data_IF_070366799912
#
_entry.id   IF_070366799912
#
_cell.length_a   1.000
_cell.length_b   1.000
_cell.length_c   1.000
_cell.angle_alpha   90.00
_cell.angle_beta   90.00
_cell.angle_gamma   90.00
#
_symmetry.space_group_name_H-M   'P 1'
#
loop_
_entity.id
_entity.type
_entity.pdbx_description
1 polymer ?
#
# COMPACT_ATOMS: atom_id res chain seq x y z
N UNK A 1 -9.69 -20.03 50.63
CA UNK A 1 -9.71 -19.09 50.13
C UNK A 1 -8.96 -17.92 50.41
N UNK A 2 -7.53 -17.73 49.67
CA UNK A 2 -6.81 -16.69 49.97
C UNK A 2 -7.58 -15.07 50.05
N UNK A 3 -7.93 -14.69 50.75
CA UNK A 3 -8.20 -12.96 50.98
C UNK A 3 -7.48 -12.63 50.25
N UNK A 4 -7.28 -12.36 48.91
CA UNK A 4 -6.23 -11.17 48.41
C UNK A 4 -6.60 -10.03 49.32
N UNK A 5 -5.78 -9.66 50.10
CA UNK A 5 -5.28 -8.13 50.85
C UNK A 5 -4.74 -7.22 49.76
N UNK A 6 -6.16 -6.25 49.66
CA UNK A 6 -6.47 -5.34 48.80
C UNK A 6 -4.89 -4.51 49.53
N UNK A 7 -4.47 -3.61 48.23
CA UNK A 7 -3.51 -2.98 48.84
C UNK A 7 -3.75 -1.60 49.29
N UNK A 8 -3.21 -0.74 49.79
CA UNK A 8 -3.25 0.23 50.97
C UNK A 8 -4.02 1.39 50.12
N UNK A 9 -3.43 1.53 48.80
CA UNK A 9 -4.52 2.33 48.13
C UNK A 9 -5.89 2.24 47.90
N UNK A 10 -5.83 0.77 47.75
CA UNK A 10 -7.39 0.50 46.89
C UNK A 10 -8.12 0.52 48.27
N UNK A 11 -7.76 0.30 49.44
CA UNK A 11 -8.61 0.53 50.48
C UNK A 11 -8.84 2.22 50.74
N UNK A 12 -7.91 2.71 51.16
CA UNK A 12 -7.76 4.44 50.87
C UNK A 12 -8.95 5.05 50.04
N UNK A 13 -8.74 4.58 48.52
CA UNK A 13 -9.66 5.38 47.72
C UNK A 13 -11.11 4.38 47.87
N UNK A 14 -11.25 3.73 48.37
CA UNK A 14 -12.76 2.64 48.62
C UNK A 14 -13.65 4.09 49.40
N UNK A 15 -12.66 4.75 50.50
CA UNK A 15 -13.39 5.77 51.52
C UNK A 15 -13.42 7.30 51.03
N UNK A 16 -13.28 7.42 49.54
CA UNK A 16 -13.20 8.34 49.39
C UNK A 16 -14.77 8.86 49.08
N UNK A 17 -16.05 9.52 49.29
CA UNK A 17 -17.14 9.93 48.49
C UNK A 17 -16.79 10.04 46.76
N UNK A 18 -17.42 9.21 46.17
CA UNK A 18 -18.40 8.39 44.83
C UNK A 18 -18.19 7.67 44.60
N UNK A 19 -19.21 7.04 43.43
CA UNK A 19 -19.65 5.65 43.02
C UNK A 19 -18.73 5.59 42.00
N UNK A 20 -18.02 6.09 41.01
CA UNK A 20 -17.27 5.87 40.10
C UNK A 20 -15.62 6.73 40.72
N UNK A 21 -14.44 5.75 39.67
CA UNK A 21 -13.35 6.40 39.75
C UNK A 21 -13.08 7.83 39.85
N UNK A 22 -13.70 8.47 38.60
CA UNK A 22 -13.90 10.13 38.02
C UNK A 22 -14.35 10.63 38.82
N UNK A 23 -15.33 10.17 39.99
CA UNK A 23 -15.80 11.00 40.76
C UNK A 23 -15.52 11.17 42.27
N UNK A 24 -14.67 9.94 42.82
CA UNK A 24 -13.45 10.37 43.50
C UNK A 24 -12.38 11.27 43.69
N UNK A 25 -11.69 10.83 42.23
CA UNK A 25 -10.63 11.94 42.09
C UNK A 25 -11.36 13.12 41.95
N UNK A 26 -12.55 14.01 41.27
CA UNK A 26 -13.04 14.79 41.82
C UNK A 26 -13.32 15.51 43.12
N UNK A 27 -13.81 14.09 44.17
CA UNK A 27 -13.82 14.76 45.30
C UNK A 27 -12.75 14.95 46.01
N UNK A 28 -11.50 14.36 45.74
CA UNK A 28 -9.98 14.77 46.10
C UNK A 28 -9.48 16.04 45.76
N UNK A 29 -10.05 16.39 44.23
CA UNK A 29 -9.40 17.53 43.76
C UNK A 29 -10.81 19.31 44.18
N UNK A 30 -11.73 18.50 44.85
CA UNK A 30 -12.18 19.48 45.50
C UNK A 30 -11.55 20.00 46.86
N UNK A 31 -10.98 18.97 47.67
CA UNK A 31 -10.46 19.22 48.79
C UNK A 31 -8.92 19.86 48.70
N UNK A 32 -8.75 19.56 47.63
CA UNK A 32 -7.03 20.59 47.32
C UNK A 32 -7.60 21.98 47.66
N UNK A 33 -9.02 22.09 45.95
CA UNK A 33 -9.41 23.49 46.26
C UNK A 33 -9.82 24.64 47.38
N UNK A 34 -10.19 23.88 48.45
CA UNK A 34 -10.94 24.28 49.61
C UNK A 34 -9.84 24.74 49.94
N UNK A 35 -8.88 24.04 50.13
CA UNK A 35 -7.32 24.05 51.13
C UNK A 35 -6.68 25.32 50.64
N UNK A 36 -6.82 25.55 49.41
CA UNK A 36 -5.96 27.02 48.51
C UNK A 36 -6.22 28.34 49.22
N UNK A 37 -7.69 28.03 49.86
CA UNK A 37 -8.23 28.97 50.75
C UNK A 37 -7.55 29.33 52.36
N UNK A 38 -7.09 28.07 52.52
CA UNK A 38 -6.73 28.18 53.80
C UNK A 38 -4.97 29.46 54.36
N UNK A 39 -5.20 30.35 55.13
CA UNK A 39 -4.03 31.17 55.21
C UNK A 39 -3.12 30.53 55.76
N UNK A 40 -3.27 28.61 56.45
CA UNK A 40 -2.14 27.72 56.74
C UNK A 40 -2.12 26.74 56.00
N UNK A 41 -1.87 25.92 54.80
CA UNK A 41 -2.09 25.01 54.00
C UNK A 41 -1.15 24.12 54.71
N UNK A 42 -0.45 24.20 55.48
CA UNK A 42 0.71 22.92 55.98
C UNK A 42 -0.15 22.29 56.80
N UNK A 43 -0.85 23.19 58.30
CA UNK A 43 -1.63 23.06 58.86
C UNK A 43 -2.55 21.90 58.81
N UNK A 44 -3.46 22.81 57.81
CA UNK A 44 -5.33 22.37 56.99
C UNK A 44 -4.71 21.09 56.59
N UNK A 45 -3.67 20.59 56.14
CA UNK A 45 -3.45 19.29 55.16
C UNK A 45 -3.15 18.02 56.60
N UNK A 46 -1.85 18.79 57.47
CA UNK A 46 -2.29 17.64 58.29
C UNK A 46 -3.35 17.24 59.13
N UNK A 47 -3.81 18.57 59.83
CA UNK A 47 -5.44 18.04 60.09
C UNK A 47 -6.77 17.90 59.07
N UNK A 48 -6.40 17.12 57.91
CA UNK A 48 -7.01 16.89 57.29
C UNK A 48 -7.56 15.52 57.85
N UNK A 49 -8.64 14.65 58.42
CA UNK A 49 -9.44 13.62 57.93
C UNK A 49 -9.39 13.10 56.86
N UNK A 50 -8.39 12.03 56.45
CA UNK A 50 -8.72 11.88 55.01
C UNK A 50 -7.11 10.46 55.13
N UNK A 51 -6.88 9.72 53.80
CA UNK A 51 -6.33 8.72 54.25
C UNK A 51 -4.77 9.25 53.99
N UNK A 52 -3.57 8.91 54.56
CA UNK A 52 -2.46 9.68 54.64
C UNK A 52 -2.08 9.20 52.98
N UNK A 53 -2.51 7.94 52.23
CA UNK A 53 -1.60 7.33 50.76
C UNK A 53 -2.42 8.36 50.02
N UNK A 54 -3.35 8.80 49.85
CA UNK A 54 -4.65 10.13 49.53
C UNK A 54 -3.94 11.25 49.93
N UNK A 55 -3.41 11.98 50.46
CA UNK A 55 -2.89 12.89 51.43
C UNK A 55 -2.10 13.81 49.88
N UNK A 56 -1.09 12.67 50.09
CA UNK A 56 -0.05 12.73 48.73
C UNK A 56 -0.77 13.70 47.12
N UNK A 57 -1.73 13.03 46.65
CA UNK A 57 -2.78 13.63 45.57
C UNK A 57 -3.23 14.58 46.12
N UNK A 58 -3.65 15.36 47.28
CA UNK A 58 -4.04 16.49 47.57
C UNK A 58 -2.99 17.39 47.51
N UNK A 59 -1.96 17.27 48.00
CA UNK A 59 -0.47 18.11 48.30
C UNK A 59 0.22 18.06 46.99
N UNK A 60 0.28 17.32 45.96
CA UNK A 60 0.46 17.66 44.01
C UNK A 60 -0.15 18.45 43.59
N UNK A 61 -1.97 18.17 43.88
CA UNK A 61 -2.77 18.92 42.89
C UNK A 61 -2.32 20.72 43.73
N UNK A 62 -2.30 20.93 45.09
CA UNK A 62 -2.17 22.31 45.67
C UNK A 62 -0.61 22.39 45.08
N UNK A 63 0.22 22.41 45.34
CA UNK A 63 1.86 22.70 44.86
C UNK A 63 1.81 22.60 43.50
N UNK A 64 0.94 22.24 41.99
CA UNK A 64 0.70 22.38 40.86
C UNK A 64 0.20 24.03 40.99
N UNK A 65 -0.99 23.82 41.86
CA UNK A 65 -1.97 25.17 41.39
C UNK A 65 -0.62 26.76 42.16
N UNK A 66 -0.09 26.37 43.06
CA UNK A 66 0.60 27.68 43.68
C UNK A 66 2.34 27.89 43.46
N UNK A 67 2.61 26.82 42.30
CA UNK A 67 3.52 26.94 41.26
C UNK A 67 4.75 26.53 42.41
N UNK A 68 4.72 25.26 43.42
CA UNK A 68 5.68 24.83 44.06
C UNK A 68 6.76 23.83 43.51
N UNK A 69 8.00 24.07 43.27
CA UNK A 69 8.43 23.32 42.19
C UNK A 69 9.20 22.22 43.34
N UNK A 70 9.44 22.44 44.07
CA UNK A 70 10.59 21.49 45.25
C UNK A 70 9.58 20.69 45.33
N UNK A 71 7.88 20.84 45.43
CA UNK A 71 6.61 19.86 45.57
C UNK A 71 6.60 19.07 44.90
N UNK A 72 6.86 19.63 43.54
CA UNK A 72 6.65 18.94 42.44
C UNK A 72 7.73 18.13 42.44
N UNK A 73 9.29 18.34 41.94
CA UNK A 73 10.20 17.15 42.00
C UNK A 73 10.16 16.17 43.27
N UNK A 74 9.73 16.08 44.13
CA UNK A 74 9.82 14.96 45.21
C UNK A 74 8.31 14.42 44.72
N UNK A 75 7.41 15.06 44.25
CA UNK A 75 6.13 13.74 43.71
C UNK A 75 6.82 13.58 42.52
N UNK A 76 7.40 13.89 41.36
CA UNK A 76 8.12 12.86 40.61
C UNK A 76 8.66 12.09 40.86
N UNK A 77 9.93 12.01 41.70
CA UNK A 77 10.19 10.69 42.94
C UNK A 77 9.26 9.50 43.21
N UNK A 78 8.14 9.82 43.77
CA UNK A 78 7.69 8.84 43.86
C UNK A 78 7.10 7.61 43.41
N UNK A 79 7.58 6.58 44.21
CA UNK A 79 7.01 4.89 44.27
C UNK A 79 5.66 4.88 43.31
N UNK A 80 4.64 5.97 43.80
CA UNK A 80 3.26 6.03 43.66
C UNK A 80 2.85 6.16 42.16
N UNK A 81 2.67 5.86 40.95
CA UNK A 81 1.99 6.23 39.93
C UNK A 81 1.31 7.44 39.79
N UNK A 82 0.34 7.22 40.79
CA UNK A 82 -0.78 8.22 40.47
C UNK A 82 -0.50 9.92 41.12
N UNK A 83 0.43 9.64 41.74
CA UNK A 83 0.87 10.69 42.29
C UNK A 83 2.00 11.25 41.36
N UNK A 84 2.92 10.36 41.08
CA UNK A 84 3.61 11.03 39.87
C UNK A 84 2.43 11.35 38.45
N UNK A 85 1.12 11.01 37.84
CA UNK A 85 0.39 11.14 37.07
C UNK A 85 -0.02 12.72 36.97
N UNK A 86 -0.10 13.01 38.63
CA UNK A 86 -0.66 14.69 38.95
C UNK A 86 0.65 15.72 38.84
N UNK A 87 1.68 14.53 39.48
CA UNK A 87 2.78 15.99 39.24
C UNK A 87 3.26 15.95 37.33
N UNK A 88 3.16 15.40 36.76
CA UNK A 88 3.89 15.63 35.18
C UNK A 88 2.35 16.83 34.51
N UNK A 89 1.13 16.72 35.52
CA UNK A 89 -0.18 17.78 34.26
C UNK A 89 0.73 19.19 35.05
N UNK A 90 1.87 19.70 35.82
CA UNK A 90 2.00 20.70 36.47
C UNK A 90 3.20 20.84 35.00
N UNK A 91 2.64 21.76 33.69
CA UNK A 91 2.80 22.26 32.37
C UNK A 91 4.70 23.17 32.79
N UNK A 92 4.17 24.14 33.79
CA UNK A 92 5.20 25.31 33.96
C UNK A 92 6.05 24.85 34.72
N UNK A 93 6.42 23.62 35.31
CA UNK A 93 7.60 22.68 35.59
C UNK A 93 8.23 22.54 34.24
N UNK A 94 7.66 22.15 33.33
CA UNK A 94 8.55 21.18 31.84
C UNK A 94 9.39 22.10 30.68
N UNK A 95 8.12 23.38 31.27
CA UNK A 95 8.76 24.42 29.69
C UNK A 95 9.52 25.21 29.93
N UNK A 96 10.80 24.88 30.54
CA UNK A 96 11.79 25.39 30.55
C UNK A 96 11.96 26.78 31.49
N UNK A 97 10.99 27.53 31.74
CA UNK A 97 11.05 28.83 32.34
C UNK A 97 11.23 28.78 34.03
N UNK A 98 12.00 27.55 34.18
CA UNK A 98 12.45 27.43 35.80
C UNK A 98 14.14 26.74 35.80
N UNK A 99 14.79 27.59 36.40
CA UNK A 99 15.84 26.99 36.72
C UNK A 99 16.25 25.05 36.90
N UNK A 100 15.22 24.64 37.61
CA UNK A 100 15.26 22.88 37.81
C UNK A 100 15.06 22.81 36.19
N UNK A 101 14.54 23.22 35.40
CA UNK A 101 14.19 22.43 33.91
C UNK A 101 15.77 22.68 33.18
N UNK A 102 16.91 21.77 33.58
CA UNK A 102 18.29 22.20 33.04
C UNK A 102 18.22 20.06 32.82
N UNK A 103 18.94 20.12 31.92
CA UNK A 103 19.76 18.82 32.03
C UNK A 103 20.25 17.89 33.15
N UNK A 104 21.46 19.18 33.00
CA UNK A 104 22.27 18.36 34.80
C UNK A 104 21.25 18.39 35.72
N UNK A 105 20.34 18.84 36.08
CA UNK A 105 19.56 18.78 37.15
C UNK A 105 18.41 17.64 36.70
N UNK A 106 17.88 17.25 35.76
CA UNK A 106 17.19 15.90 35.19
C UNK A 106 17.84 14.81 35.64
N UNK A 107 18.61 15.10 34.90
CA UNK A 107 20.23 13.98 34.67
C UNK A 107 20.13 13.40 36.26
N UNK A 108 20.96 14.10 37.19
CA UNK A 108 21.36 14.07 39.03
C UNK A 108 20.09 13.61 39.81
N UNK A 109 19.09 14.52 39.63
CA UNK A 109 17.78 14.66 40.78
C UNK A 109 16.54 13.89 40.32
N UNK A 110 16.28 13.35 38.89
CA UNK A 110 15.08 12.99 38.55
C UNK A 110 15.47 11.66 37.80
N UNK A 111 15.92 11.43 37.03
CA UNK A 111 16.04 10.26 35.72
C UNK A 111 16.80 9.17 36.43
N UNK A 112 17.63 9.53 37.08
CA UNK A 112 18.36 8.62 38.22
C UNK A 112 17.73 7.76 39.66
N UNK A 113 16.74 8.90 39.99
CA UNK A 113 15.99 8.33 41.00
C UNK A 113 14.27 7.47 40.55
N UNK A 114 14.10 7.74 39.47
CA UNK A 114 12.80 7.46 38.71
C UNK A 114 12.65 5.96 38.25
N UNK A 115 11.73 5.07 38.24
CA UNK A 115 11.85 3.60 37.09
C UNK A 115 11.89 4.19 35.67
N UNK A 116 11.90 3.51 35.24
CA UNK A 116 11.52 3.35 33.73
C UNK A 116 9.92 3.98 33.37
N UNK A 117 9.09 3.47 34.13
CA UNK A 117 7.71 3.93 33.59
C UNK A 117 7.47 5.58 33.66
N UNK A 118 7.86 5.77 35.17
CA UNK A 118 7.77 7.15 35.64
C UNK A 118 8.61 8.35 34.65
N UNK A 119 9.91 7.80 34.24
CA UNK A 119 10.54 8.19 33.05
C UNK A 119 10.21 8.65 31.94
N UNK A 120 9.50 7.56 31.25
CA UNK A 120 8.77 7.89 29.80
C UNK A 120 7.78 8.59 29.94
N UNK A 121 7.05 8.78 31.31
CA UNK A 121 5.74 10.01 31.76
C UNK A 121 6.93 11.22 31.96
N UNK A 122 8.04 11.51 32.45
CA UNK A 122 8.56 12.60 32.54
C UNK A 122 9.11 13.85 31.54
N UNK A 123 9.26 12.08 30.25
CA UNK A 123 9.91 12.64 28.80
C UNK A 123 9.15 12.73 28.43
N UNK A 124 7.95 12.78 28.31
CA UNK A 124 6.41 12.86 27.40
C UNK A 124 5.87 14.17 28.08
N UNK A 125 6.12 14.36 28.95
CA UNK A 125 5.63 16.40 29.60
C UNK A 125 6.68 17.06 29.03
N UNK A 126 8.08 16.64 29.31
CA UNK A 126 8.78 17.54 28.60
C UNK A 126 9.02 17.32 27.35
N UNK A 127 8.05 16.80 26.38
CA UNK A 127 7.83 16.58 24.93
C UNK A 127 7.01 17.30 24.55
N UNK A 128 5.87 17.56 25.46
CA UNK A 128 4.74 18.22 25.64
C UNK A 128 4.60 20.05 25.74
N UNK A 129 5.36 20.39 26.68
CA UNK A 129 5.79 21.69 26.66
C UNK A 129 7.44 22.33 26.83
N UNK A 130 8.22 21.52 25.97
CA UNK A 130 9.33 22.16 25.68
C UNK A 130 9.52 23.17 24.15
N UNK A 131 8.32 22.89 23.42
CA UNK A 131 8.06 23.65 22.51
C UNK A 131 8.42 24.95 22.09
N UNK A 132 8.48 25.81 22.74
CA UNK A 132 9.06 27.33 22.66
C UNK A 132 10.52 27.22 23.01
N UNK A 133 11.00 25.98 23.63
CA UNK A 133 12.41 25.98 24.24
C UNK A 133 13.35 24.78 23.23
N UNK A 134 13.40 24.66 22.10
CA UNK A 134 13.73 23.99 21.03
C UNK A 134 15.38 23.38 21.29
N UNK A 135 16.29 24.29 21.91
CA UNK A 135 17.38 23.92 22.41
C UNK A 135 18.01 22.90 23.43
N UNK A 136 16.98 23.82 24.35
CA UNK A 136 16.49 22.91 25.75
C UNK A 136 16.27 21.35 25.04
N UNK A 137 15.11 21.59 24.75
CA UNK A 137 14.67 20.13 23.69
C UNK A 137 15.77 19.01 23.59
N UNK A 138 16.88 19.88 22.14
CA UNK A 138 17.93 19.06 21.54
C UNK A 138 18.90 18.42 22.88
N UNK A 139 19.08 19.59 24.28
CA UNK A 139 20.15 18.76 25.23
C UNK A 139 19.02 17.58 25.76
N UNK A 140 18.13 17.75 26.24
CA UNK A 140 17.54 16.39 26.90
C UNK A 140 16.92 15.48 25.94
N UNK A 141 16.77 15.40 24.23
CA UNK A 141 17.27 14.45 23.74
C UNK A 141 18.30 13.73 24.37
N UNK A 142 19.49 14.23 23.76
CA UNK A 142 20.71 13.69 24.15
C UNK A 142 20.89 13.09 24.84
N UNK A 143 20.53 13.84 26.40
CA UNK A 143 20.86 13.26 27.57
C UNK A 143 19.66 11.90 27.75
N UNK A 144 18.58 11.81 27.32
CA UNK A 144 17.72 10.94 27.12
C UNK A 144 17.90 9.51 26.11
N UNK A 145 18.43 10.01 25.35
CA UNK A 145 19.41 9.41 24.39
C UNK A 145 20.73 8.43 25.07
N UNK A 146 21.53 9.41 25.62
CA UNK A 146 22.53 8.40 26.50
C UNK A 146 22.21 7.84 27.32
N UNK A 147 21.59 8.37 28.19
CA UNK A 147 20.86 7.46 29.43
C UNK A 147 19.89 6.47 29.19
N UNK A 148 18.95 6.21 28.44
CA UNK A 148 17.67 5.82 28.32
C UNK A 148 17.74 4.66 26.98
N UNK A 149 18.71 5.24 25.53
CA UNK A 149 18.52 5.07 24.82
C UNK A 149 17.29 5.72 23.80
N UNK A 150 18.04 5.88 22.49
CA UNK A 150 17.23 6.65 21.22
C UNK A 150 15.54 6.19 21.45
N UNK A 151 14.95 5.26 21.31
CA UNK A 151 13.83 5.19 21.25
C UNK A 151 12.89 5.47 22.27
N UNK A 152 13.87 5.94 23.78
CA UNK A 152 12.99 6.81 24.88
C UNK A 152 13.11 8.19 24.68
N UNK A 153 14.06 9.24 23.91
CA UNK A 153 14.01 9.96 23.47
C UNK A 153 12.96 10.57 22.29
N UNK A 154 12.72 9.75 20.92
CA UNK A 154 12.19 9.85 20.50
C UNK A 154 10.50 10.77 20.07
N UNK A 155 10.14 10.76 21.47
CA UNK A 155 9.19 12.08 21.66
C UNK A 155 9.21 13.31 21.94
N UNK A 156 10.26 13.43 22.11
CA UNK A 156 11.27 14.89 22.40
C UNK A 156 11.48 15.86 21.28
N UNK A 157 12.10 14.53 19.41
CA UNK A 157 12.29 14.80 18.52
C UNK A 157 11.22 15.90 17.87
N UNK A 158 9.90 15.78 18.47
CA UNK A 158 9.48 16.81 18.43
C UNK A 158 8.81 18.20 18.37
N UNK A 159 9.90 18.87 19.70
CA UNK A 159 9.86 19.62 19.89
C UNK A 159 11.86 20.49 19.51
N UNK A 160 12.26 19.72 19.40
CA UNK A 160 13.77 19.93 18.63
C UNK A 160 13.90 21.07 17.79
N UNK A 161 14.73 21.84 17.75
CA UNK A 161 14.99 22.89 16.48
C UNK A 161 15.32 21.99 14.87
N UNK A 162 15.26 22.80 14.02
CA UNK A 162 15.24 22.25 12.98
C UNK A 162 16.53 21.41 12.47
N UNK A 163 17.83 22.76 12.51
CA UNK A 163 19.20 22.05 12.39
C UNK A 163 19.47 20.43 13.31
N UNK A 164 19.39 20.78 14.95
CA UNK A 164 19.53 18.93 15.77
C UNK A 164 18.87 17.96 14.35
N UNK A 165 17.18 18.09 14.23
CA UNK A 165 16.52 17.09 13.55
C UNK A 165 17.13 16.63 12.59
N UNK A 166 17.45 17.60 11.65
CA UNK A 166 18.48 17.56 10.41
C UNK A 166 19.92 16.70 10.50
N UNK A 167 20.57 17.16 11.53
CA UNK A 167 21.96 16.36 11.80
C UNK A 167 21.76 14.84 12.29
N UNK A 168 20.46 14.71 12.91
CA UNK A 168 20.00 13.18 13.36
C UNK A 168 19.42 12.40 12.23
N UNK A 169 18.59 13.24 11.42
CA UNK A 169 18.06 12.50 10.77
C UNK A 169 19.05 12.16 9.24
N UNK A 170 20.12 12.63 9.22
CA UNK A 170 21.28 12.18 8.01
C UNK A 170 21.81 10.77 8.84
N UNK A 171 22.15 10.62 10.06
CA UNK A 171 22.83 9.41 10.65
C UNK A 171 21.09 8.52 10.79
N UNK A 172 19.79 8.47 11.15
CA UNK A 172 19.07 7.75 11.20
C UNK A 172 18.16 7.43 10.57
N UNK A 173 17.70 6.29 10.37
CA UNK A 173 16.36 5.90 9.23
C UNK A 173 15.28 6.27 10.36
N UNK A 174 14.12 7.00 10.15
CA UNK A 174 12.92 7.67 10.82
C UNK A 174 11.78 6.28 10.08
N UNK A 175 11.31 6.03 11.12
CA UNK A 175 9.61 5.67 10.56
C UNK A 175 8.99 6.45 9.88
N UNK A 176 7.50 6.30 9.18
CA UNK A 176 6.49 6.66 8.65
C UNK A 176 5.90 7.94 10.08
N UNK A 177 5.89 7.67 11.37
CA UNK A 177 5.05 8.58 11.79
C UNK A 177 5.65 9.48 12.35
N UNK A 178 7.08 9.50 12.47
CA UNK A 178 8.39 10.79 12.60
C UNK A 178 8.33 11.60 11.34
N UNK A 179 8.81 10.54 9.97
CA UNK A 179 8.36 11.60 8.72
C UNK A 179 7.15 12.57 8.52
N UNK A 180 5.88 11.66 9.05
CA UNK A 180 4.88 12.33 8.92
C UNK A 180 4.46 13.68 9.88
N UNK A 181 4.91 13.22 11.20
CA UNK A 181 5.08 14.32 11.65
C UNK A 181 5.67 15.49 11.65
N UNK A 182 7.04 15.68 10.87
CA UNK A 182 8.04 16.40 10.51
C UNK A 182 7.79 17.23 9.31
N UNK A 183 6.87 16.20 8.60
CA UNK A 183 6.62 16.91 7.41
C UNK A 183 5.88 18.27 7.61
N UNK A 184 4.46 18.13 8.46
CA UNK A 184 3.49 19.37 9.31
C UNK A 184 4.59 20.59 9.22
N UNK A 185 5.75 20.11 10.68
CA UNK A 185 5.78 21.43 11.18
C UNK A 185 7.79 21.37 10.29
N UNK A 186 8.29 20.64 9.36
CA UNK A 186 9.12 21.33 8.54
C UNK A 186 9.40 20.07 7.20
N UNK A 187 8.12 21.21 6.29
CA UNK A 187 8.51 20.39 4.54
C UNK A 187 9.39 20.60 4.04
N UNK A 188 10.61 21.53 3.67
CA UNK A 188 11.08 21.24 3.52
C UNK A 188 12.64 20.42 3.73
N UNK A 189 12.40 20.67 4.86
CA UNK A 189 13.57 19.75 5.39
C UNK A 189 13.21 17.98 4.86
N UNK A 190 11.92 17.85 5.08
CA UNK A 190 11.53 16.05 4.74
C UNK A 190 11.49 15.89 3.19
N UNK A 191 11.56 17.21 2.47
CA UNK A 191 11.61 17.07 1.09
C UNK A 191 13.10 16.75 0.73
N UNK A 192 13.76 17.53 1.62
CA UNK A 192 15.28 17.07 1.41
C UNK A 192 15.72 15.99 1.66
N UNK A 193 14.95 15.44 3.13
CA UNK A 193 15.52 14.34 3.42
C UNK A 193 15.57 12.92 2.48
N UNK A 194 13.98 13.38 1.56
CA UNK A 194 13.31 11.99 0.37
C UNK A 194 14.43 12.22 -0.54
N UNK A 195 14.69 13.36 -0.68
CA UNK A 195 15.91 13.80 -2.10
C UNK A 195 16.94 13.11 -1.61
N UNK A 196 17.67 12.86 -0.49
CA UNK A 196 19.07 12.55 -0.12
C UNK A 196 18.75 10.78 -0.17
N UNK A 197 17.55 10.69 0.91
CA UNK A 197 17.14 9.06 0.51
C UNK A 197 16.75 8.31 -0.73
N UNK A 198 16.88 8.93 -1.73
CA UNK A 198 17.23 8.71 -3.21
C UNK A 198 18.18 8.39 -3.67
N UNK A 199 19.59 8.08 -2.62
CA UNK A 199 20.67 7.46 -3.16
C UNK A 199 20.86 6.03 -2.21
N UNK A 200 19.69 5.80 -1.41
CA UNK A 200 19.97 4.60 -1.25
C UNK A 200 18.99 3.63 -0.89
N UNK A 201 18.22 2.43 -1.98
CA UNK A 201 17.04 2.07 -2.16
C UNK A 201 16.98 1.34 -0.62
N UNK A 202 17.92 0.53 0.32
CA UNK A 202 17.58 -0.11 1.45
C UNK A 202 16.90 0.95 2.21
N UNK A 203 17.04 2.44 1.86
CA UNK A 203 16.31 3.80 3.07
C UNK A 203 15.33 3.86 3.05
N UNK A 204 14.11 3.70 1.95
CA UNK A 204 12.86 4.22 1.60
C UNK A 204 12.22 3.05 1.25
N UNK A 205 11.21 2.75 1.99
CA UNK A 205 9.94 1.67 2.07
C UNK A 205 8.76 2.58 1.54
N UNK A 206 8.03 2.26 0.11
CA UNK A 206 7.06 3.17 0.24
C UNK A 206 5.96 3.04 0.41
N UNK A 207 5.74 1.65 1.34
CA UNK A 207 4.66 0.98 1.74
C UNK A 207 4.67 1.51 2.81
N UNK A 208 5.43 1.83 3.79
CA UNK A 208 5.83 2.64 4.95
C UNK A 208 5.14 3.78 4.89
N UNK A 209 5.20 4.56 3.38
CA UNK A 209 4.83 6.16 3.49
C UNK A 209 3.53 6.06 2.85
N UNK A 210 2.82 5.00 2.75
CA UNK A 210 1.23 4.86 1.85
C UNK A 210 0.63 5.83 1.99
N UNK A 211 0.08 5.92 3.56
CA UNK A 211 -0.71 7.42 3.80
C UNK A 211 0.09 8.28 3.94
N UNK A 212 1.51 8.90 3.54
CA UNK A 212 1.59 10.39 3.58
C UNK A 212 1.82 10.52 1.71
N UNK A 213 1.77 9.96 1.02
CA UNK A 213 1.96 9.75 -0.56
C UNK A 213 0.90 10.70 -1.26
N UNK A 214 -0.18 10.24 -0.51
CA UNK A 214 -1.63 11.74 -1.25
C UNK A 214 -0.95 12.69 -0.91
N UNK A 215 -0.92 13.14 -0.16
CA UNK A 215 -0.37 14.56 0.72
C UNK A 215 0.85 14.90 -0.11
N UNK A 216 1.55 14.34 -0.09
CA UNK A 216 3.26 14.65 -1.11
C UNK A 216 2.48 14.97 -2.53
N UNK A 217 1.38 14.21 -3.27
CA UNK A 217 1.23 14.24 -4.63
C UNK A 217 0.05 15.54 -4.56
N UNK A 218 -0.16 15.95 -3.63
CA UNK A 218 -1.30 17.12 -3.32
C UNK A 218 -0.65 18.73 -3.70
N UNK A 219 0.69 18.49 -2.87
CA UNK A 219 1.26 20.01 -2.50
C UNK A 219 2.55 20.13 -3.32
N UNK A 220 3.13 18.88 -3.31
CA UNK A 220 4.79 18.67 -4.02
C UNK A 220 4.70 17.62 -4.85
N UNK A 221 4.21 17.89 -6.07
CA UNK A 221 3.43 16.56 -7.69
C UNK A 221 5.26 16.18 -7.98
N UNK A 222 6.11 17.46 -7.74
CA UNK A 222 7.63 17.01 -8.03
C UNK A 222 8.45 16.33 -7.56
N UNK A 223 7.97 16.08 -6.09
CA UNK A 223 8.79 15.02 -5.21
C UNK A 223 8.09 14.05 -5.67
N UNK A 224 6.77 14.21 -5.61
CA UNK A 224 6.11 12.70 -5.53
C UNK A 224 6.49 11.52 -6.94
N UNK A 225 6.65 12.76 -7.77
CA UNK A 225 7.33 11.78 -9.52
C UNK A 225 8.80 11.52 -9.39
N UNK A 226 9.42 12.57 -8.81
CA UNK A 226 10.81 11.99 -8.85
C UNK A 226 11.06 10.69 -7.58
N UNK A 227 10.00 10.42 -6.40
CA UNK A 227 10.27 9.40 -5.55
C UNK A 227 9.89 7.90 -6.50
N UNK A 228 8.45 8.39 -7.31
CA UNK A 228 8.02 6.78 -7.92
C UNK A 228 8.79 6.68 -9.15
N UNK A 229 9.36 7.42 -9.86
CA UNK A 229 10.69 7.03 -10.97
C UNK A 229 11.61 6.10 -10.53
N UNK A 230 12.00 6.26 -9.34
CA UNK A 230 12.87 5.20 -8.76
C UNK A 230 12.56 4.04 -8.20
N UNK A 231 11.33 4.01 -7.62
CA UNK A 231 10.84 2.58 -7.07
C UNK A 231 10.08 2.12 -7.86
N UNK A 232 10.36 0.63 -7.62
CA UNK A 232 9.29 -0.07 -8.05
C UNK A 232 8.27 -1.22 -7.38
N UNK A 233 8.36 -0.57 -6.32
CA UNK A 233 7.68 -1.13 -4.90
C UNK A 233 6.67 -0.08 -4.27
N UNK A 234 6.10 1.36 -5.15
CA UNK A 234 5.24 1.99 -4.85
C UNK A 234 3.66 1.69 -4.57
N UNK A 235 2.98 1.55 -3.38
CA UNK A 235 1.82 0.91 -3.42
C UNK A 235 0.92 1.59 -4.70
N UNK A 236 -0.35 1.00 -5.11
CA UNK A 236 -1.00 0.88 -5.93
C UNK A 236 -2.15 2.69 -5.20
N UNK A 237 -2.16 3.76 -6.22
CA UNK A 237 -2.87 4.95 -5.45
C UNK A 237 -4.18 4.39 -5.52
N UNK A 238 -5.56 5.38 -5.03
CA UNK A 238 -6.75 5.00 -5.09
C UNK A 238 -7.51 5.72 -6.30
N UNK A 239 -8.39 5.71 -6.79
CA UNK A 239 -8.96 6.26 -8.04
C UNK A 239 -8.57 7.14 -7.66
N UNK A 240 -9.53 8.51 -6.55
CA UNK A 240 -9.13 9.48 -6.27
C UNK A 240 -7.93 10.32 -6.59
N UNK A 241 -6.64 9.69 -5.78
CA UNK A 241 -5.28 9.89 -5.81
C UNK A 241 -4.66 9.65 -7.94
N UNK A 242 -5.20 8.39 -8.26
CA UNK A 242 -5.04 8.79 -9.82
C UNK A 242 -5.16 9.92 -10.37
N UNK A 243 -6.65 10.01 -10.37
CA UNK A 243 -7.52 11.63 -10.62
C UNK A 243 -5.97 12.47 -10.33
N UNK A 244 -5.86 12.95 -9.55
CA UNK A 244 -5.06 13.68 -8.62
C UNK A 244 -3.54 14.18 -9.49
N UNK A 245 -3.14 12.47 -9.32
CA UNK A 245 -1.87 12.22 -10.04
C UNK A 245 -1.91 12.73 -11.60
N UNK A 246 -2.94 11.90 -12.27
CA UNK A 246 -3.03 12.66 -14.09
C UNK A 246 -3.51 13.99 -13.85
N UNK A 247 -3.52 14.69 -13.01
CA UNK A 247 -4.39 16.20 -12.90
C UNK A 247 -2.16 17.26 -12.76
N UNK A 248 -1.87 16.40 -12.16
CA UNK A 248 -0.31 17.06 -11.81
C UNK A 248 0.80 16.70 -12.06
N UNK A 249 0.39 15.53 -12.70
CA UNK A 249 2.07 14.39 -13.30
C UNK A 249 1.69 13.70 -14.76
N UNK A 250 1.00 14.33 -15.51
CA UNK A 250 0.27 13.76 -16.71
C UNK A 250 1.54 13.86 -17.64
N UNK A 251 2.40 14.82 -17.56
CA UNK A 251 3.39 14.85 -18.55
C UNK A 251 4.68 13.77 -18.15
N UNK A 252 4.84 14.02 -16.92
CA UNK A 252 5.40 12.97 -16.68
C UNK A 252 5.39 11.19 -16.77
N UNK A 253 4.00 11.11 -16.74
CA UNK A 253 3.20 9.66 -16.95
C UNK A 253 3.33 10.02 -18.22
N UNK A 254 2.83 10.67 -19.76
CA UNK A 254 3.22 10.54 -20.73
C UNK A 254 4.64 10.33 -21.70
N UNK A 255 5.53 10.82 -20.70
CA UNK A 255 6.85 10.41 -21.33
C UNK A 255 8.31 8.81 -20.61
N UNK A 256 7.15 8.81 -18.98
CA UNK A 256 7.48 7.52 -18.70
C UNK A 256 5.89 6.78 -18.53
N UNK A 257 5.45 6.16 -19.14
CA UNK A 257 4.50 4.98 -18.76
C UNK A 257 4.57 3.55 -17.60
N UNK A 258 5.90 3.28 -18.35
CA UNK A 258 6.30 1.90 -17.17
C UNK A 258 6.12 2.15 -15.67
N UNK A 259 6.86 3.12 -15.37
CA UNK A 259 6.75 3.63 -13.85
C UNK A 259 5.99 3.43 -12.96
N UNK A 260 4.98 4.10 -13.59
CA UNK A 260 4.01 5.24 -13.12
C UNK A 260 2.64 3.65 -13.53
N UNK A 261 2.25 2.84 -14.30
CA UNK A 261 1.60 2.31 -14.94
C UNK A 261 1.06 1.17 -13.28
N UNK A 262 2.03 0.95 -13.13
CA UNK A 262 1.80 0.05 -11.69
C UNK A 262 1.09 0.60 -10.64
N UNK A 263 1.03 1.78 -10.35
CA UNK A 263 0.80 2.54 -9.06
C UNK A 263 -1.04 2.93 -9.89
N UNK A 264 -1.00 3.37 -10.99
CA UNK A 264 -2.70 4.13 -11.21
C UNK A 264 -3.60 3.36 -11.62
N UNK A 265 -4.21 3.28 -11.15
CA UNK A 265 -5.51 2.96 -11.12
C UNK A 265 -6.99 2.41 -12.51
N UNK A 266 -6.62 1.30 -12.99
CA UNK A 266 -6.41 1.30 -14.75
C UNK A 266 -7.79 1.94 -15.14
N UNK A 267 -9.03 1.48 -14.64
CA UNK A 267 -10.34 2.28 -15.00
C UNK A 267 -10.17 3.85 -14.89
N UNK A 268 -9.37 4.43 -14.02
CA UNK A 268 -9.34 6.17 -14.00
C UNK A 268 -9.05 6.61 -15.12
N UNK A 269 -7.44 5.68 -15.63
CA UNK A 269 -6.67 6.03 -16.89
C UNK A 269 -7.41 5.85 -18.43
N UNK A 270 -8.22 4.80 -18.37
CA UNK A 270 -9.63 4.73 -19.45
C UNK A 270 -10.74 5.90 -19.60
N UNK A 271 -10.64 6.57 -17.96
CA UNK A 271 -12.11 7.40 -18.38
C UNK A 271 -11.61 8.89 -18.43
N UNK A 272 -10.00 9.01 -18.27
CA UNK A 272 -9.21 10.26 -17.99
C UNK A 272 -8.93 10.63 -19.08
N UNK A 273 -7.62 9.64 -19.73
CA UNK A 273 -6.92 9.84 -20.88
C UNK A 273 -7.37 9.95 -22.23
N UNK A 274 -7.22 11.21 -22.89
CA UNK A 274 -7.35 11.19 -24.27
C UNK A 274 -7.24 10.14 -24.99
N UNK A 275 -8.15 9.68 -26.63
CA UNK A 275 -7.73 9.10 -27.14
C UNK A 275 -6.17 8.54 -27.89
N UNK A 276 -5.84 9.68 -27.86
CA UNK A 276 -4.45 9.98 -28.62
C UNK A 276 -3.49 9.52 -27.50
N UNK A 277 -3.50 9.89 -26.51
CA UNK A 277 -3.27 9.74 -25.42
C UNK A 277 -2.84 8.30 -25.00
N UNK A 278 -4.08 7.81 -24.82
CA UNK A 278 -3.58 6.31 -25.05
C UNK A 278 -2.74 5.69 -25.72
N UNK A 279 -3.12 6.10 -26.80
CA UNK A 279 -2.35 5.66 -28.09
C UNK A 279 -0.72 5.76 -28.29
N UNK A 280 -0.88 6.91 -27.99
CA UNK A 280 1.26 7.48 -27.25
C UNK A 280 1.54 6.68 -25.92
N UNK A 281 0.52 6.63 -25.29
CA UNK A 281 1.31 5.25 -24.12
C UNK A 281 1.54 4.08 -24.49
N UNK A 282 0.60 3.80 -25.09
CA UNK A 282 0.65 1.98 -25.88
C UNK A 282 1.78 2.44 -26.61
N UNK A 283 2.10 3.06 -27.88
CA UNK A 283 3.40 3.30 -28.40
C UNK A 283 4.34 2.88 -27.29
N UNK A 284 4.46 3.88 -27.05
CA UNK A 284 6.02 3.90 -25.75
C UNK A 284 5.69 2.57 -25.15
N UNK A 285 4.94 2.20 -24.38
CA UNK A 285 4.98 0.34 -23.96
C UNK A 285 6.01 -0.48 -24.64
N UNK A 286 4.93 -0.60 -25.93
CA UNK A 286 5.25 -1.43 -26.92
C UNK A 286 6.70 -1.23 -27.29
N UNK A 287 7.32 -0.07 -27.63
CA UNK A 287 8.72 0.04 -27.42
C UNK A 287 9.95 0.02 -26.66
N UNK A 288 9.17 -0.08 -25.42
CA UNK A 288 10.26 -0.45 -24.25
C UNK A 288 10.03 -1.66 -24.39
N UNK A 289 8.78 -2.58 -24.45
CA UNK A 289 8.82 -4.35 -23.54
C UNK A 289 8.78 -5.44 -24.99
N UNK A 290 9.52 -4.96 -25.51
CA UNK A 290 9.66 -5.87 -26.94
C UNK A 290 9.79 -7.21 -26.70
N UNK A 291 9.95 -7.93 -25.61
CA UNK A 291 10.27 -8.99 -25.06
C UNK A 291 8.72 -9.83 -24.34
N UNK A 292 7.68 -9.07 -24.40
CA UNK A 292 6.29 -9.58 -23.93
C UNK A 292 5.05 -8.91 -24.64
N UNK A 293 5.16 -8.93 -26.00
CA UNK A 293 3.87 -8.64 -26.86
C UNK A 293 2.50 -9.25 -26.35
N UNK A 294 2.57 -10.51 -25.82
CA UNK A 294 1.46 -11.14 -25.40
C UNK A 294 0.82 -10.17 -24.05
N UNK A 295 1.53 -9.38 -23.36
CA UNK A 295 0.94 -8.93 -22.17
C UNK A 295 0.10 -6.92 -22.79
N UNK A 296 0.67 -6.90 -23.81
CA UNK A 296 0.17 -5.24 -24.40
C UNK A 296 -1.66 -5.92 -24.76
N UNK A 297 -1.96 -7.10 -24.92
CA UNK A 297 -3.47 -7.44 -24.92
C UNK A 297 -4.08 -8.02 -23.63
N UNK A 298 -3.44 -7.69 -22.28
CA UNK A 298 -3.93 -7.78 -21.05
C UNK A 298 -4.32 -7.00 -20.35
N UNK A 299 -5.30 -6.92 -18.92
CA UNK A 299 -4.82 -6.99 -17.79
C UNK A 299 -5.03 -5.19 -17.91
N UNK A 300 -4.05 -4.21 -17.40
CA UNK A 300 -3.91 -2.83 -17.15
C UNK A 300 -3.78 -2.00 -18.80
N UNK A 301 -4.04 -2.65 -20.16
CA UNK A 301 -4.07 -1.94 -21.38
C UNK A 301 -5.37 -2.09 -22.00
N UNK A 302 -6.37 -2.58 -21.21
CA UNK A 302 -7.31 -2.77 -21.48
C UNK A 302 -8.62 -1.49 -22.04
N UNK A 303 -7.84 -0.12 -22.06
CA UNK A 303 -8.45 1.03 -22.70
C UNK A 303 -8.25 1.23 -23.96
N UNK A 304 -7.39 0.29 -24.42
CA UNK A 304 -7.61 0.81 -26.16
C UNK A 304 -8.38 -0.51 -26.68
N UNK A 305 -8.92 -0.53 -28.11
CA UNK A 305 -9.54 -1.49 -28.67
C UNK A 305 -8.19 -2.27 -29.36
N UNK A 306 -8.60 -4.02 -29.50
CA UNK A 306 -7.38 -4.80 -29.71
C UNK A 306 -6.49 -4.14 -31.49
N UNK A 307 -7.98 -3.78 -32.09
CA UNK A 307 -7.36 -3.62 -33.68
C UNK A 307 -6.90 -2.01 -33.58
N UNK A 308 -7.00 -0.95 -32.74
CA UNK A 308 -5.73 -0.29 -32.45
C UNK A 308 -4.54 -0.55 -31.97
N UNK A 309 -4.51 -1.33 -31.31
CA UNK A 309 -3.43 -2.02 -30.52
C UNK A 309 -2.23 -2.71 -31.81
N UNK A 310 -2.76 -3.40 -31.96
CA UNK A 310 -2.16 -4.44 -33.52
C UNK A 310 -1.80 -3.56 -34.57
N UNK A 311 -2.74 -2.72 -34.76
CA UNK A 311 -2.13 -1.22 -35.82
C UNK A 311 -0.61 -0.58 -35.22
N UNK A 312 -0.96 0.06 -34.18
CA UNK A 312 0.19 0.73 -33.40
C UNK A 312 1.55 -0.21 -33.54
N UNK A 313 1.22 -1.67 -32.93
CA UNK A 313 2.17 -2.53 -32.43
C UNK A 313 2.98 -2.81 -33.50
N UNK A 314 2.34 -2.91 -34.89
CA UNK A 314 2.86 -3.11 -36.31
C UNK A 314 4.01 -1.94 -36.53
N UNK A 315 3.08 -0.86 -36.28
CA UNK A 315 3.86 0.34 -36.92
C UNK A 315 5.26 0.98 -35.76
N UNK A 316 4.90 0.35 -34.84
CA UNK A 316 6.40 1.35 -33.71
C UNK A 316 7.27 -0.19 -33.94
N UNK A 317 7.11 -1.62 -34.00
CA UNK A 317 7.78 -2.50 -34.40
C UNK A 317 8.13 -2.17 -35.52
N UNK A 318 8.16 -2.06 -37.09
CA UNK A 318 8.45 -1.46 -38.07
C UNK A 318 9.84 -0.19 -37.79
N UNK A 319 8.93 0.72 -37.21
CA UNK A 319 10.01 1.75 -37.02
C UNK A 319 11.09 1.91 -36.04
N UNK A 320 11.10 1.04 -35.31
CA UNK A 320 12.24 0.42 -34.50
C UNK A 320 13.08 -0.28 -34.88
N UNK A 321 12.88 -1.72 -35.74
CA UNK A 321 13.59 -2.91 -36.03
C UNK A 321 13.56 -2.57 -37.38
N UNK A 322 13.06 -1.58 -38.79
CA UNK A 322 12.87 -2.08 -39.83
C UNK A 322 12.36 -3.11 -40.18
N UNK A 323 11.71 -3.62 -39.58
CA UNK A 323 11.46 -5.63 -40.49
C UNK A 323 9.82 -5.35 -39.88
N UNK A 324 8.84 -6.04 -40.69
CA UNK A 324 7.72 -6.05 -40.86
C UNK A 324 7.43 -7.30 -39.24
N UNK A 325 6.32 -6.89 -38.50
CA UNK A 325 6.10 -7.54 -37.10
C UNK A 325 5.51 -8.88 -37.68
N UNK A 326 4.83 -9.34 -38.98
CA UNK A 326 4.05 -10.26 -39.13
C UNK A 326 5.47 -11.38 -39.97
N UNK A 327 6.77 -10.74 -40.39
CA UNK A 327 7.71 -11.46 -40.37
C UNK A 327 8.70 -12.20 -39.43
N UNK A 328 8.14 -11.66 -38.14
CA UNK A 328 8.88 -12.42 -36.98
C UNK A 328 8.05 -13.66 -36.38
N UNK A 329 7.82 -14.64 -36.80
CA UNK A 329 6.89 -15.64 -36.61
C UNK A 329 7.04 -16.26 -35.27
N UNK A 330 8.69 -16.07 -34.48
CA UNK A 330 8.53 -16.62 -33.00
C UNK A 330 7.90 -15.53 -32.02
N UNK A 331 7.78 -14.03 -32.13
CA UNK A 331 6.78 -13.18 -31.65
C UNK A 331 4.94 -13.13 -31.65
N UNK A 332 4.55 -13.93 -32.48
CA UNK A 332 3.62 -14.21 -33.23
C UNK A 332 3.00 -15.48 -32.15
N UNK A 333 1.91 -14.59 -31.25
CA UNK A 333 1.14 -15.62 -30.39
C UNK A 333 -0.06 -15.49 -30.67
N UNK A 334 -1.17 -17.17 -30.01
CA UNK A 334 -2.27 -17.19 -30.35
C UNK A 334 -2.94 -15.70 -29.58
N UNK A 335 -2.99 -14.55 -29.11
CA UNK A 335 -3.55 -13.67 -28.87
C UNK A 335 -3.85 -12.51 -29.89
N UNK A 336 -2.14 -12.34 -30.23
CA UNK A 336 -2.51 -11.94 -32.07
C UNK A 336 -3.12 -12.46 -33.54
N UNK A 337 -2.94 -13.78 -33.46
CA UNK A 337 -3.82 -14.47 -34.52
C UNK A 337 -5.10 -14.55 -34.23
N UNK A 338 -5.54 -14.08 -32.94
CA UNK A 338 -7.06 -13.96 -33.21
C UNK A 338 -7.64 -12.35 -33.55
N UNK A 339 -7.12 -11.67 -33.38
CA UNK A 339 -7.09 -9.98 -33.94
C UNK A 339 -6.16 -9.96 -35.46
N UNK A 340 -5.69 -10.57 -36.01
CA UNK A 340 -4.97 -10.39 -37.19
C UNK A 340 -6.15 -10.87 -38.13
N UNK A 341 -6.70 -9.53 -39.23
CA UNK A 341 -7.02 -9.97 -40.85
C UNK A 341 -7.18 -11.71 -40.87
N UNK A 342 -7.68 -11.92 -41.72
CA UNK A 342 -7.70 -13.35 -42.39
C UNK A 342 -6.72 -13.67 -43.05
N UNK A 343 -6.43 -13.02 -44.20
CA UNK A 343 -5.69 -13.62 -45.16
C UNK A 343 -4.12 -13.05 -44.35
N UNK A 344 -3.42 -12.17 -43.44
CA UNK A 344 -2.44 -12.16 -42.91
C UNK A 344 -2.37 -13.36 -41.59
N UNK A 345 -3.29 -13.85 -41.03
CA UNK A 345 -3.67 -14.90 -40.11
C UNK A 345 -3.41 -15.94 -40.82
N UNK A 346 -4.00 -16.79 -42.39
CA UNK A 346 -4.15 -17.89 -42.79
C UNK A 346 -2.47 -17.88 -43.11
N UNK A 347 -2.07 -16.85 -43.65
CA UNK A 347 -0.38 -17.00 -44.40
C UNK A 347 0.83 -17.25 -42.94
N UNK A 348 0.37 -16.78 -41.88
CA UNK A 348 0.96 -16.87 -40.50
C UNK A 348 0.83 -18.46 -40.15
N UNK A 349 -0.78 -18.78 -39.83
CA UNK A 349 -0.45 -20.14 -39.63
C UNK A 349 0.21 -21.24 -40.58
N UNK A 350 -0.39 -21.19 -41.79
CA UNK A 350 0.54 -22.05 -43.00
C UNK A 350 1.97 -22.31 -42.67
N UNK A 351 2.63 -21.26 -42.63
CA UNK A 351 4.41 -21.03 -42.46
C UNK A 351 4.78 -21.31 -41.17
N UNK A 352 3.90 -20.98 -40.10
CA UNK A 352 4.42 -21.84 -38.37
C UNK A 352 4.02 -22.98 -38.15
N UNK A 353 2.64 -24.12 -39.12
CA UNK A 353 2.69 -25.48 -39.35
C UNK A 353 3.84 -26.39 -40.07
N UNK A 354 4.35 -24.94 -41.18
CA UNK A 354 5.59 -25.83 -41.84
C UNK A 354 6.49 -25.86 -41.23
N UNK A 355 7.28 -25.03 -40.53
CA UNK A 355 7.83 -24.66 -39.65
C UNK A 355 8.07 -25.71 -38.35
N UNK A 356 7.00 -26.81 -37.84
CA UNK A 356 6.60 -27.05 -36.75
C UNK A 356 6.70 -28.58 -37.10
N UNK A 357 7.31 -29.35 -38.49
CA UNK A 357 7.08 -30.74 -38.53
C UNK A 357 8.13 -31.75 -37.88
N UNK A 358 7.54 -31.76 -36.64
CA UNK A 358 7.94 -32.92 -35.70
C UNK A 358 6.83 -33.51 -36.11
N UNK A 359 6.54 -34.94 -36.36
CA UNK A 359 4.84 -35.61 -36.64
C UNK A 359 4.57 -36.30 -35.27
N UNK A 360 4.37 -35.73 -34.11
CA UNK A 360 3.63 -36.20 -32.65
C UNK A 360 3.35 -35.60 -31.67
N UNK A 361 3.83 -33.82 -32.16
CA UNK A 361 4.16 -32.88 -30.98
C UNK A 361 2.73 -32.07 -30.82
N UNK A 362 1.81 -32.02 -31.81
CA UNK A 362 0.52 -31.63 -32.13
C UNK A 362 -0.96 -32.21 -31.38
N UNK A 363 -0.39 -33.58 -31.03
CA UNK A 363 -1.54 -33.81 -30.43
C UNK A 363 -1.79 -33.59 -28.54
N UNK A 364 -0.59 -33.06 -28.03
CA UNK A 364 -0.73 -32.23 -26.46
C UNK A 364 -0.70 -30.68 -26.25
N UNK A 365 -0.85 -30.18 -28.11
CA UNK A 365 -1.02 -29.09 -27.87
C UNK A 365 -2.99 -28.33 -27.31
N UNK A 366 -2.70 -26.96 -27.00
CA UNK A 366 -4.02 -26.94 -26.31
C UNK A 366 -4.88 -26.05 -28.04
N UNK A 367 -6.27 -26.54 -27.68
CA UNK A 367 -6.85 -25.88 -29.21
C UNK A 367 -6.59 -24.47 -29.75
N UNK A 368 -6.19 -23.21 -28.84
CA UNK A 368 -5.91 -22.29 -28.83
C UNK A 368 -4.48 -22.05 -29.42
N UNK A 369 -3.66 -22.91 -28.98
CA UNK A 369 -1.77 -22.95 -29.94
C UNK A 369 -1.44 -23.89 -30.99
N UNK A 370 -2.91 -24.74 -31.50
CA UNK A 370 -2.89 -25.69 -32.78
C UNK A 370 -3.01 -24.36 -33.88
N UNK A 371 -1.96 -24.14 -34.69
CA UNK A 371 -2.12 -23.51 -35.97
C UNK A 371 -2.61 -23.83 -37.22
N UNK A 372 -3.15 -24.82 -37.07
CA UNK A 372 -3.89 -25.26 -38.05
C UNK A 372 -5.42 -24.72 -37.88
N UNK A 373 -5.64 -24.31 -36.69
CA UNK A 373 -6.91 -24.11 -36.48
C UNK A 373 -7.13 -22.44 -36.51
N UNK A 374 -6.11 -21.95 -37.29
CA UNK A 374 -6.32 -20.70 -37.76
C UNK A 374 -6.53 -20.32 -39.30
N UNK A 375 -6.43 -21.75 -40.01
CA UNK A 375 -6.30 -21.48 -41.42
C UNK A 375 -7.90 -21.28 -41.70
N UNK A 376 -7.99 -21.40 -43.10
CA UNK A 376 -9.38 -21.59 -43.65
C UNK A 376 -10.28 -23.20 -43.26
N UNK A 377 -11.31 -22.90 -43.03
CA UNK A 377 -12.35 -23.65 -42.08
C UNK A 377 -12.15 -24.71 -43.40
N UNK A 378 -12.27 -25.02 -44.09
CA UNK A 378 -12.42 -25.80 -45.60
C UNK A 378 -11.09 -26.69 -45.13
N UNK A 379 -9.97 -26.39 -45.36
CA UNK A 379 -8.77 -27.15 -44.69
C UNK A 379 -8.40 -27.55 -43.38
N UNK A 380 -8.77 -26.30 -42.53
CA UNK A 380 -8.25 -27.21 -40.99
C UNK A 380 -9.43 -28.42 -40.78
N UNK A 381 -10.88 -28.32 -40.97
CA UNK A 381 -11.82 -29.40 -40.75
C UNK A 381 -11.61 -30.22 -41.58
N UNK A 382 -11.45 -30.32 -42.93
CA UNK A 382 -10.39 -31.53 -43.38
C UNK A 382 -9.42 -32.18 -42.67
N UNK A 383 -8.75 -31.36 -41.92
CA UNK A 383 -7.49 -32.21 -41.48
C UNK A 383 -7.90 -32.70 -40.24
N UNK A 384 -9.04 -32.17 -38.84
CA UNK A 384 -9.30 -32.65 -38.02
C UNK A 384 -10.18 -33.53 -38.20
N UNK A 385 -11.15 -33.93 -39.08
CA UNK A 385 -11.59 -34.86 -39.43
C UNK A 385 -11.19 -36.42 -39.73
N UNK A 386 -9.85 -36.08 -40.50
CA UNK A 386 -8.74 -37.28 -40.89
C UNK A 386 -8.36 -37.09 -39.75
N UNK A 387 -7.96 -37.08 -38.75
CA UNK A 387 -7.27 -36.84 -37.39
C UNK A 387 -8.24 -37.36 -35.99
N UNK A 388 -9.80 -37.31 -36.62
CA UNK A 388 -10.53 -38.16 -35.92
C UNK A 388 -10.45 -39.12 -35.75
N UNK A 389 -10.28 -39.61 -37.13
CA UNK A 389 -10.35 -41.29 -37.37
C UNK A 389 -9.27 -42.03 -36.84
N UNK A 390 -7.78 -41.42 -36.24
CA UNK A 390 -6.93 -42.32 -36.16
C UNK A 390 -6.01 -42.27 -34.83
N UNK A 391 -7.57 -41.25 -33.77
CA UNK A 391 -7.21 -40.75 -32.58
C UNK A 391 -7.73 -41.65 -31.79
N UNK A 392 -7.20 -42.19 -30.10
CA UNK A 392 -7.74 -42.39 -29.29
C UNK A 392 -9.19 -41.74 -28.77
N UNK A 393 -9.90 -41.88 -28.37
CA UNK A 393 -10.95 -42.53 -27.63
C UNK A 393 -11.02 -41.18 -26.80
N UNK A 394 -9.80 -40.73 -25.75
CA UNK A 394 -9.47 -40.26 -24.87
C UNK A 394 -9.21 -38.88 -25.23
N UNK A 395 -8.89 -38.27 -26.48
CA UNK A 395 -8.56 -37.71 -26.79
C UNK A 395 -9.15 -36.81 -28.43
N UNK A 396 -10.51 -37.73 -28.15
CA UNK A 396 -11.44 -36.86 -29.58
C UNK A 396 -12.17 -35.95 -29.19
N UNK A 397 -12.21 -35.08 -28.18
CA UNK A 397 -12.79 -34.09 -27.23
C UNK A 397 -11.37 -32.78 -27.55
N UNK A 398 -10.57 -33.18 -27.19
CA UNK A 398 -9.99 -31.98 -27.86
C UNK A 398 -9.95 -31.63 -29.09
N UNK A 399 -10.00 -32.90 -30.05
CA UNK A 399 -10.01 -32.35 -31.76
C UNK A 399 -11.09 -31.84 -32.16
N UNK A 400 -12.64 -32.08 -31.36
CA UNK A 400 -13.62 -31.59 -31.47
C UNK A 400 -13.59 -29.76 -30.89
N UNK A 401 -12.89 -29.88 -29.93
CA UNK A 401 -12.46 -28.08 -29.53
C UNK A 401 -11.79 -27.44 -30.67
N UNK A 402 -10.67 -28.10 -31.17
CA UNK A 402 -10.18 -27.69 -32.58
C UNK A 402 -10.94 -27.31 -33.57
N UNK A 403 -11.64 -28.28 -34.19
CA UNK A 403 -12.96 -27.96 -34.96
C UNK A 403 -13.88 -27.21 -34.99
N UNK A 404 -14.29 -26.77 -33.30
CA UNK A 404 -15.27 -25.64 -32.98
C UNK A 404 -14.51 -24.58 -33.01
N UNK A 405 -13.33 -24.05 -32.09
CA UNK A 405 -12.44 -23.27 -32.32
C UNK A 405 -12.05 -22.59 -33.79
N UNK A 406 -11.93 -23.50 -34.80
CA UNK A 406 -11.33 -23.01 -35.87
C UNK A 406 -12.69 -22.18 -36.45
N UNK A 407 -13.95 -23.22 -36.36
CA UNK A 407 -14.98 -21.82 -36.92
C UNK A 407 -15.35 -20.91 -36.29
N UNK A 408 -15.23 -20.65 -34.75
CA UNK A 408 -15.18 -19.53 -34.20
C UNK A 408 -14.09 -18.52 -33.99
N UNK A 409 -12.75 -18.56 -34.66
CA UNK A 409 -12.10 -17.68 -34.86
C UNK A 409 -12.00 -17.28 -36.14
N UNK A 410 -12.69 -18.13 -37.20
CA UNK A 410 -12.75 -17.79 -38.62
C UNK A 410 -14.48 -16.84 -38.68
N UNK A 411 -15.14 -17.04 -37.73
CA UNK A 411 -16.58 -16.39 -37.67
C UNK A 411 -17.18 -16.85 -38.76
N UNK A 412 -17.16 -18.48 -39.16
CA UNK A 412 -17.64 -19.12 -40.18
C UNK A 412 -18.80 -20.46 -39.08
N UNK A 413 -20.23 -19.20 -39.48
CA UNK A 413 -21.26 -20.21 -39.05
C UNK A 413 -21.89 -21.62 -39.89
N UNK A 414 -21.41 -21.61 -40.97
CA UNK A 414 -21.77 -22.84 -42.21
C UNK A 414 -20.64 -23.88 -41.82
N UNK A 415 -19.72 -23.71 -41.72
CA UNK A 415 -18.45 -24.77 -40.81
C UNK A 415 -19.02 -25.29 -39.76
N UNK A 416 -18.99 -24.03 -38.84
CA UNK A 416 -19.96 -25.01 -37.23
C UNK A 416 -21.34 -25.62 -37.34
N UNK A 417 -21.99 -25.07 -38.53
CA UNK A 417 -23.05 -26.40 -38.29
C UNK A 417 -22.82 -27.45 -38.91
N UNK A 418 -22.14 -28.06 -39.88
CA UNK A 418 -21.23 -29.06 -40.32
C UNK A 418 -20.72 -29.71 -39.23
N UNK A 419 -19.86 -28.87 -38.48
CA UNK A 419 -18.95 -29.68 -37.75
C UNK A 419 -20.35 -30.07 -35.84
N UNK A 420 -21.27 -29.28 -35.96
CA UNK A 420 -22.25 -29.92 -34.72
C UNK A 420 -23.12 -30.95 -35.89
N UNK A 421 -23.22 -31.18 -37.26
CA UNK A 421 -24.28 -31.93 -37.58
C UNK A 421 -22.74 -34.05 -37.55
N UNK A 422 -21.68 -33.22 -37.84
CA UNK A 422 -20.38 -34.02 -37.66
C UNK A 422 -20.56 -34.79 -36.45
N UNK A 423 -20.50 -34.16 -35.23
CA UNK A 423 -20.58 -34.76 -34.23
C UNK A 423 -21.54 -35.46 -33.61
N UNK A 424 -22.99 -35.08 -33.92
CA UNK A 424 -23.87 -35.54 -33.35
C UNK A 424 -24.09 -36.94 -34.26
N UNK A 425 -23.70 -36.63 -35.71
CA UNK A 425 -24.12 -38.72 -36.18
C UNK A 425 -23.05 -39.21 -35.67
N UNK A 426 -21.29 -39.15 -35.24
CA UNK A 426 -20.43 -40.00 -35.03
C UNK A 426 -20.51 -40.21 -33.78
N UNK A 427 -21.01 -39.84 -32.85
CA UNK A 427 -20.47 -39.28 -31.07
C UNK A 427 -21.87 -39.51 -30.38
N UNK A 428 -23.24 -39.89 -31.21
CA UNK A 428 -24.42 -40.07 -30.80
C UNK A 428 -24.41 -41.07 -29.25
N UNK A 429 -23.95 -42.08 -29.10
CA UNK A 429 -24.13 -42.82 -27.86
C UNK A 429 -22.75 -42.74 -26.93
N UNK A 430 -22.47 -41.14 -26.97
CA UNK A 430 -21.74 -40.75 -25.93
C UNK A 430 -21.90 -40.06 -24.55
N UNK A 431 -21.33 -40.79 -23.76
CA UNK A 431 -21.90 -40.01 -21.99
C UNK A 431 -22.42 -39.20 -21.72
N UNK A 432 -23.38 -38.53 -21.39
CA UNK A 432 -23.65 -36.92 -21.03
C UNK A 432 -22.76 -36.06 -20.69
N UNK A 433 -21.84 -36.57 -19.61
CA UNK A 433 -20.87 -35.76 -19.49
C UNK A 433 -19.94 -34.80 -20.77
N UNK A 434 -20.05 -35.95 -22.07
CA UNK A 434 -19.12 -35.53 -23.32
C UNK A 434 -19.85 -34.31 -23.59
N UNK A 435 -21.22 -34.64 -24.20
CA UNK A 435 -22.52 -33.41 -24.70
C UNK A 435 -22.05 -32.08 -23.67
N UNK A 436 -22.12 -32.53 -22.41
CA UNK A 436 -22.08 -31.26 -21.69
C UNK A 436 -20.80 -30.55 -21.61
N UNK A 437 -19.60 -31.03 -21.69
CA UNK A 437 -18.73 -30.24 -22.32
C UNK A 437 -18.54 -29.55 -23.27
N UNK A 438 -19.29 -30.19 -24.56
CA UNK A 438 -19.25 -29.98 -25.78
C UNK A 438 -20.20 -28.30 -25.63
N UNK A 439 -21.29 -28.46 -25.35
CA UNK A 439 -22.02 -27.54 -25.17
C UNK A 439 -21.27 -26.24 -24.16
N UNK A 440 -20.70 -26.61 -23.57
CA UNK A 440 -19.47 -25.36 -22.28
C UNK A 440 -18.81 -24.77 -23.10
N UNK A 441 -18.18 -25.64 -23.74
CA UNK A 441 -17.19 -25.25 -24.79
C UNK A 441 -17.35 -24.31 -25.77
N UNK A 442 -18.54 -24.80 -26.67
CA UNK A 442 -19.73 -23.58 -27.49
C UNK A 442 -19.85 -22.23 -27.23
N UNK A 443 -20.52 -22.95 -25.52
CA UNK A 443 -20.88 -21.02 -25.18
C UNK A 443 -19.75 -20.51 -24.96
N UNK A 444 -18.88 -20.80 -24.95
CA UNK A 444 -17.42 -19.61 -24.47
C UNK A 444 -17.05 -19.27 -25.60
N UNK A 445 -17.37 -19.60 -26.65
CA UNK A 445 -16.55 -18.93 -28.23
C UNK A 445 -17.26 -18.80 -29.45
N UNK A 446 -18.61 -19.41 -29.28
CA UNK A 446 -19.21 -19.05 -30.56
C UNK A 446 -20.64 -18.00 -29.65
N UNK A 447 -20.56 -17.49 -28.90
CA UNK A 447 -21.29 -16.51 -28.34
C UNK A 447 -20.88 -15.08 -29.38
N UNK A 448 -20.56 -14.85 -30.34
CA UNK A 448 -20.24 -13.59 -30.80
C UNK A 448 -20.46 -14.10 -32.50
N UNK A 449 -20.87 -15.44 -32.75
CA UNK A 449 -20.99 -15.73 -34.16
C UNK A 449 -22.49 -15.81 -34.59
N UNK A 450 -22.93 -15.58 -35.80
CA UNK A 450 -24.48 -15.55 -36.12
C UNK A 450 -24.73 -16.90 -36.55
N UNK A 451 -25.47 -17.24 -35.15
CA UNK A 451 -26.23 -18.30 -34.77
C UNK A 451 -27.39 -18.73 -35.66
N UNK A 452 -27.73 -19.53 -36.34
CA UNK A 452 -29.02 -19.61 -36.61
C UNK A 452 -29.93 -20.85 -35.87
N UNK A 453 -31.56 -20.93 -36.05
CA UNK A 453 -31.47 -22.21 -35.41
C UNK A 453 -31.75 -23.50 -35.43
N UNK A 454 -31.37 -23.45 -36.37
CA UNK A 454 -30.89 -24.59 -37.07
C UNK A 454 -29.26 -25.28 -36.30
N UNK A 455 -28.57 -24.68 -35.60
CA UNK A 455 -27.01 -24.98 -34.91
C UNK A 455 -28.16 -25.24 -32.72
#
# INVERSE_FOLDING_TARGET
MSIMELSPYLKAIQEVSGSTPGEKYRAINRIAFKLLSSRNIKRSLKNLDFPEVLKLLVEVEIARKLRQPDMILEALKSKNWEVVMRAVKASWFFNGGNKMTSVGFYQTQIFLLVSVKNRRMIIKALADNLAEEPELADNFYDLVTLMCGEKQAKPLLKVCSESFIWNRIKNFKFNYTVVHFLYYKYPEMVIKYLRLSKSDPENFNFTSFARFLPRLLLKHPEVFEELIEKSDDAPMLSARHTGLFLKHCLDAFLKNPHKFLQILAPKVLERKLTEEQRESVFKILVVQEIAKFENAFIGKFKFLDDGKKLSILMSAYKEKHNVDFLDCHEKITPKIMRILPKEDRIKIAKAKFEEKTSPGDELNISYKKSWIAYLDCSESLQFFKSEMEIIEASMRFEVIKRMIYSCAVNNDSDSLLDVLKYIQKKFDCEQHEFWANILRFLRRYTCSMNISQDH
#
